data_IF_604518062958
#
_entry.id   IF_604518062958
#
_cell.length_a   1.000
_cell.length_b   1.000
_cell.length_c   1.000
_cell.angle_alpha   90.00
_cell.angle_beta   90.00
_cell.angle_gamma   90.00
#
_symmetry.space_group_name_H-M   'P 1'
#
loop_
_entity.id
_entity.type
_entity.pdbx_description
1 polymer ?
#
# COMPACT_ATOMS: atom_id res chain seq x y z
N UNK A 1 0.99 -23.87 -5.82
CA UNK A 1 1.66 -23.33 -5.27
C UNK A 1 0.92 -23.56 -3.34
N UNK A 2 1.82 -23.55 -2.78
CA UNK A 2 1.11 -23.84 -0.79
C UNK A 2 1.08 -22.40 -0.80
N UNK A 3 1.66 -21.59 -1.03
CA UNK A 3 1.05 -20.17 -0.55
C UNK A 3 2.08 -19.40 -1.84
N UNK A 4 1.38 -17.79 -1.51
CA UNK A 4 1.85 -16.70 -2.61
C UNK A 4 2.00 -15.88 -1.64
N UNK A 5 2.43 -14.79 -1.88
CA UNK A 5 3.23 -13.48 -0.89
C UNK A 5 3.58 -12.04 -1.68
N UNK A 6 3.28 -11.23 -1.28
CA UNK A 6 3.35 -9.98 -2.24
C UNK A 6 3.98 -9.45 -0.66
N UNK A 7 5.03 -8.49 -0.93
CA UNK A 7 5.65 -7.44 0.04
C UNK A 7 5.67 -6.18 -0.59
N UNK A 8 5.12 -5.10 -0.25
CA UNK A 8 5.06 -3.63 -0.71
C UNK A 8 5.01 -3.53 -1.90
N UNK A 9 4.34 -3.99 -2.73
CA UNK A 9 4.31 -3.75 -4.25
C UNK A 9 2.77 -4.58 -4.62
N UNK A 10 1.84 -4.05 -3.35
CA UNK A 10 0.50 -4.01 -4.04
C UNK A 10 0.05 -2.44 -4.29
N UNK A 11 0.87 -1.74 -4.00
CA UNK A 11 0.27 -0.12 -4.02
C UNK A 11 0.89 0.22 -5.57
N UNK A 12 1.60 -0.76 -6.15
CA UNK A 12 1.90 0.17 -7.23
C UNK A 12 1.05 -1.02 -8.58
N UNK A 13 0.33 -1.83 -8.64
CA UNK A 13 -0.57 -2.65 -9.46
C UNK A 13 -1.43 -1.63 -9.86
N UNK A 14 -2.12 -1.84 -11.23
CA UNK A 14 -3.34 -0.97 -11.52
C UNK A 14 -5.08 -1.85 -10.95
N UNK A 15 -4.93 -3.13 -11.00
CA UNK A 15 -6.13 -3.67 -10.32
C UNK A 15 -5.24 -4.59 -9.36
N UNK A 16 -5.90 -4.08 -7.80
CA UNK A 16 -5.60 -4.97 -6.95
C UNK A 16 -6.47 -6.57 -6.33
N UNK A 17 -7.72 -6.08 -6.83
CA UNK A 17 -8.94 -7.47 -7.32
C UNK A 17 -8.18 -8.13 -7.74
N UNK A 18 -8.01 -7.61 -9.49
CA UNK A 18 -7.63 -9.04 -10.60
C UNK A 18 -6.14 -9.66 -9.82
N UNK A 19 -5.26 -8.63 -9.25
CA UNK A 19 -3.82 -9.36 -8.83
C UNK A 19 -4.11 -10.37 -7.57
N UNK A 20 -4.86 -10.32 -6.48
CA UNK A 20 -5.15 -10.70 -5.75
C UNK A 20 -5.87 -12.09 -6.39
N UNK A 21 -7.04 -12.09 -7.18
CA UNK A 21 -7.43 -13.32 -7.80
C UNK A 21 -6.45 -14.38 -8.41
N UNK A 22 -5.81 -13.43 -9.11
CA UNK A 22 -4.55 -14.49 -9.64
C UNK A 22 -3.57 -15.01 -8.55
N UNK A 23 -3.27 -14.55 -7.93
CA UNK A 23 -2.77 -15.19 -6.55
C UNK A 23 -3.25 -16.18 -5.99
N UNK A 24 -4.59 -16.19 -5.73
CA UNK A 24 -5.42 -17.24 -5.30
C UNK A 24 -5.61 -18.57 -6.55
N UNK A 25 -5.54 -17.74 -7.67
CA UNK A 25 -5.89 -19.53 -8.66
C UNK A 25 -4.65 -19.48 -9.09
N UNK A 26 -3.48 -19.35 -8.75
CA UNK A 26 -2.39 -20.06 -8.92
C UNK A 26 -1.95 -21.21 -7.21
N UNK A 27 -2.59 -20.76 -6.18
CA UNK A 27 -2.67 -21.53 -4.43
C UNK A 27 -3.58 -22.46 -5.08
N UNK A 28 -3.20 -23.61 -4.52
CA UNK A 28 -4.14 -25.08 -4.38
C UNK A 28 -5.18 -24.61 -3.42
N UNK A 29 -6.52 -25.20 -3.40
CA UNK A 29 -7.10 -25.25 -2.55
C UNK A 29 -6.84 -25.74 -1.35
N UNK A 30 -6.76 -24.59 -0.18
CA UNK A 30 -6.28 -24.45 1.16
C UNK A 30 -5.02 -24.44 1.62
N UNK A 31 -4.23 -23.54 0.79
CA UNK A 31 -2.94 -22.74 0.64
C UNK A 31 -3.20 -21.10 0.87
N UNK A 32 -2.50 -20.30 0.83
CA UNK A 32 -2.82 -19.00 1.55
C UNK A 32 -2.00 -18.00 1.10
N UNK A 33 -2.53 -17.25 0.67
CA UNK A 33 -1.95 -15.77 0.11
C UNK A 33 -1.81 -14.47 1.46
N UNK A 34 -0.81 -13.81 1.25
CA UNK A 34 -0.10 -13.18 2.53
C UNK A 34 0.06 -12.24 1.67
N UNK A 35 -0.57 -11.37 2.12
CA UNK A 35 0.13 -9.43 1.79
C UNK A 35 0.57 -8.57 2.66
N UNK A 36 1.62 -8.10 2.58
CA UNK A 36 2.01 -7.20 3.58
C UNK A 36 2.59 -5.62 3.10
N UNK A 37 1.47 -4.93 3.09
CA UNK A 37 1.88 -3.34 2.57
C UNK A 37 0.99 -2.56 3.93
N UNK A 38 1.58 -1.20 3.23
CA UNK A 38 1.42 -0.13 4.12
C UNK A 38 -0.18 0.20 4.21
N UNK A 39 -0.49 0.48 5.94
CA UNK A 39 -1.75 0.51 6.55
C UNK A 39 -2.04 1.86 6.55
N UNK A 40 -3.27 2.53 6.26
CA UNK A 40 -4.02 3.48 6.58
C UNK A 40 -4.47 3.74 8.28
N UNK A 41 -3.57 4.37 8.53
CA UNK A 41 -4.77 4.39 10.40
C UNK A 41 -5.88 5.18 10.76
N UNK A 42 -6.55 4.05 11.12
CA UNK A 42 -7.95 4.72 11.58
C UNK A 42 -7.70 5.04 13.27
N UNK A 43 -6.93 5.02 13.73
CA UNK A 43 -7.16 5.63 15.19
C UNK A 43 -7.07 7.37 15.11
N UNK A 44 -8.26 8.26 15.92
CA UNK A 44 -8.46 9.44 15.99
C UNK A 44 -7.18 9.76 16.37
N UNK A 45 -6.33 11.58 16.59
CA UNK A 45 -5.10 11.88 16.75
C UNK A 45 -3.96 11.17 15.81
N UNK A 46 -3.94 9.82 15.63
CA UNK A 46 -2.86 9.09 14.87
C UNK A 46 -3.22 9.23 13.30
N UNK A 47 -4.29 9.17 13.26
CA UNK A 47 -4.56 9.49 11.55
C UNK A 47 -4.47 10.93 10.98
N UNK A 48 -4.68 11.98 11.97
CA UNK A 48 -4.35 13.24 11.38
C UNK A 48 -3.23 13.50 11.31
N UNK A 49 -2.32 12.86 12.22
CA UNK A 49 -0.82 13.70 12.44
C UNK A 49 -0.03 12.71 11.41
N UNK A 50 -0.59 11.57 10.94
CA UNK A 50 0.14 10.27 9.44
C UNK A 50 -0.08 11.55 8.16
N UNK A 51 -1.47 12.13 8.42
CA UNK A 51 -2.10 12.71 7.16
C UNK A 51 -1.40 13.81 7.00
N UNK A 52 -0.88 14.12 7.97
CA UNK A 52 -0.02 15.97 7.61
C UNK A 52 1.11 15.58 7.70
N UNK A 53 2.13 14.73 8.13
CA UNK A 53 3.57 14.09 7.62
C UNK A 53 3.47 14.21 6.01
N UNK A 54 2.81 12.98 5.46
CA UNK A 54 2.26 12.97 4.46
C UNK A 54 2.44 13.88 3.07
N UNK A 55 1.13 14.79 3.80
CA UNK A 55 0.77 15.88 2.73
C UNK A 55 1.76 17.17 3.03
N UNK A 56 2.75 17.09 4.09
CA UNK A 56 3.23 18.85 4.03
C UNK A 56 4.88 18.28 4.12
N UNK A 57 4.94 17.60 5.51
CA UNK A 57 6.60 17.34 5.51
C UNK A 57 7.39 16.20 4.51
N UNK A 58 6.85 15.23 4.01
CA UNK A 58 7.56 14.39 3.08
C UNK A 58 7.41 15.15 1.81
N UNK A 59 6.49 15.91 1.16
CA UNK A 59 7.39 16.73 0.34
C UNK A 59 8.53 17.78 0.16
N UNK A 60 8.24 18.67 1.46
CA UNK A 60 9.66 19.36 1.35
C UNK A 60 10.81 18.66 1.89
N UNK A 61 10.48 17.53 2.37
CA UNK A 61 11.89 16.88 2.38
C UNK A 61 12.27 16.13 0.91
N UNK A 62 11.18 15.48 -0.41
CA UNK A 62 11.25 15.43 -1.24
C UNK A 62 11.95 16.26 -2.06
N UNK A 63 11.42 17.51 -1.62
CA UNK A 63 12.31 18.56 -2.54
C UNK A 63 13.30 19.02 -2.34
N UNK A 64 13.85 18.65 -1.25
CA UNK A 64 15.70 19.28 -0.67
C UNK A 64 16.41 17.66 -0.74
N UNK A 65 15.35 16.72 -1.65
CA UNK A 65 16.48 15.62 -1.58
C UNK A 65 16.73 15.58 -3.29
N UNK A 66 18.27 14.89 -3.55
CA UNK A 66 18.58 14.32 -5.12
C UNK A 66 17.48 14.06 -6.25
N UNK A 67 16.59 13.08 -5.33
CA UNK A 67 16.01 12.52 -6.03
C UNK A 67 14.12 12.91 -5.77
N UNK A 68 13.89 13.94 -6.35
CA UNK A 68 12.34 14.57 -5.53
C UNK A 68 11.45 13.36 -6.08
N UNK A 69 11.37 12.93 -7.07
CA UNK A 69 10.56 11.54 -8.20
C UNK A 69 9.99 10.87 -7.15
N UNK A 70 10.71 9.83 -6.41
CA UNK A 70 10.79 8.92 -5.50
C UNK A 70 9.66 9.25 -4.00
N UNK A 71 10.03 10.49 -3.90
CA UNK A 71 9.95 11.42 -2.30
C UNK A 71 8.44 11.47 -2.71
N UNK A 72 8.17 12.29 -3.87
CA UNK A 72 6.60 12.44 -4.57
C UNK A 72 5.72 11.25 -4.68
N UNK A 73 5.90 10.12 -5.32
CA UNK A 73 5.57 8.63 -5.54
C UNK A 73 5.09 8.13 -4.14
N UNK A 74 5.76 7.90 -3.46
CA UNK A 74 5.44 7.29 -1.54
C UNK A 74 4.20 7.80 -1.42
N UNK A 75 3.51 9.12 -1.19
CA UNK A 75 2.63 9.70 -0.57
C UNK A 75 1.38 9.46 -1.46
N UNK A 76 1.76 9.66 -3.00
CA UNK A 76 0.72 9.52 -4.07
C UNK A 76 0.17 7.81 -4.04
N UNK A 77 1.49 6.92 -4.05
CA UNK A 77 0.55 5.69 -3.85
C UNK A 77 0.30 5.34 -2.79
N UNK A 78 -0.06 5.62 -1.40
CA UNK A 78 -0.18 5.46 -0.34
C UNK A 78 -1.57 6.52 -0.23
N UNK A 79 -1.68 7.06 -0.79
CA UNK A 79 -3.16 7.90 -1.25
C UNK A 79 -4.58 6.86 -1.84
N UNK A 80 -3.92 6.29 -2.89
CA UNK A 80 -4.30 5.52 -4.05
C UNK A 80 -4.73 4.59 -3.81
N UNK A 81 -4.49 3.96 -2.83
CA UNK A 81 -3.71 2.50 -2.09
C UNK A 81 -5.58 2.38 -1.11
N UNK A 82 -6.43 1.24 -0.96
CA UNK A 82 -7.34 1.38 -0.44
C UNK A 82 -7.10 1.18 0.80
N UNK A 83 -8.31 1.31 1.91
CA UNK A 83 -8.15 1.25 3.11
C UNK A 83 -8.19 -0.49 3.59
N UNK A 84 -7.78 -0.87 4.74
CA UNK A 84 -7.33 -2.26 4.85
C UNK A 84 -8.68 -2.63 5.03
N UNK A 85 -10.33 -2.62 5.33
CA UNK A 85 -11.44 -2.79 5.32
C UNK A 85 -11.89 -3.32 3.86
N UNK A 86 -11.80 -2.20 2.73
CA UNK A 86 -11.76 -2.41 1.28
C UNK A 86 -11.15 -3.46 0.96
N UNK A 87 -9.92 -4.44 1.06
CA UNK A 87 -9.40 -5.12 1.02
C UNK A 87 -10.08 -6.44 1.54
N UNK A 88 -10.01 -6.55 2.64
CA UNK A 88 -10.57 -7.79 3.50
C UNK A 88 -12.06 -8.25 2.57
N UNK A 89 -12.83 -7.14 2.18
CA UNK A 89 -14.07 -7.72 1.57
C UNK A 89 -14.14 -8.80 0.00
#
# INVERSE_FOLDING_TARGET
FDAAMSGFAMRNVPDIKQVLSEMQRVVKPGGKVVVLELAKPSMFGFKQLYNFYFSYILPIIGKLSKDNSSYAWLPESLRRYPHQSEILE
#
